data_IF_340613293498
#
_entry.id   IF_340613293498
#
_cell.length_a   1.000
_cell.length_b   1.000
_cell.length_c   1.000
_cell.angle_alpha   90.00
_cell.angle_beta   90.00
_cell.angle_gamma   90.00
#
_symmetry.space_group_name_H-M   'P 1'
#
loop_
_entity.id
_entity.type
_entity.pdbx_description
1 polymer ?
#
# COMPACT_ATOMS: atom_id res chain seq x y z
N UNK A 1 9.38 -6.20 3.53
CA UNK A 1 8.58 -5.49 2.98
C UNK A 1 9.51 -4.30 1.71
N UNK A 2 9.72 -3.20 2.40
CA UNK A 2 10.72 -2.29 1.65
C UNK A 2 12.14 -2.93 1.23
N UNK A 3 12.74 -3.83 1.72
CA UNK A 3 14.03 -4.10 0.99
C UNK A 3 13.47 -5.71 0.23
N UNK A 4 12.24 -6.23 0.20
CA UNK A 4 11.51 -6.90 -0.43
C UNK A 4 11.27 -6.27 -2.08
N UNK A 5 10.81 -5.25 -1.76
CA UNK A 5 10.22 -4.06 -3.12
C UNK A 5 11.74 -3.62 -3.92
N UNK A 6 12.80 -3.14 -3.27
CA UNK A 6 13.92 -2.99 -3.86
C UNK A 6 14.50 -4.06 -4.66
N UNK A 7 14.43 -5.52 -3.86
CA UNK A 7 14.65 -6.39 -4.63
C UNK A 7 13.97 -7.02 -5.64
N UNK A 8 12.90 -6.43 -5.96
CA UNK A 8 12.08 -7.08 -7.17
C UNK A 8 12.36 -5.40 -7.89
N UNK A 9 12.74 -4.72 -7.76
CA UNK A 9 12.56 -3.50 -8.35
C UNK A 9 13.87 -3.30 -9.23
N UNK A 10 14.92 -4.47 -8.79
CA UNK A 10 16.56 -5.02 -9.34
C UNK A 10 16.46 -5.67 -10.51
N UNK A 11 15.08 -6.16 -10.77
CA UNK A 11 14.52 -7.21 -11.64
C UNK A 11 13.93 -6.45 -13.12
N UNK A 12 14.52 -7.07 -14.14
CA UNK A 12 14.49 -6.29 -15.52
C UNK A 12 13.42 -6.48 -16.24
N UNK A 13 12.30 -6.76 -15.81
CA UNK A 13 10.80 -6.73 -16.45
C UNK A 13 10.29 -5.12 -15.57
N UNK A 14 10.94 -5.35 -14.26
CA UNK A 14 10.36 -3.97 -13.44
C UNK A 14 10.57 -2.77 -13.64
N UNK A 15 12.24 -2.94 -14.72
CA UNK A 15 13.10 -1.83 -15.00
C UNK A 15 12.25 -1.59 -16.50
N UNK A 16 11.88 -2.64 -17.30
CA UNK A 16 11.64 -2.35 -18.46
C UNK A 16 9.64 -1.90 -18.86
N UNK A 17 9.49 -1.93 -17.68
CA UNK A 17 8.06 -1.76 -17.78
C UNK A 17 7.41 0.00 -18.46
N UNK A 18 6.21 -0.17 -19.12
CA UNK A 18 5.88 0.82 -19.98
C UNK A 18 5.38 1.68 -19.15
N UNK A 19 4.89 2.93 -19.74
CA UNK A 19 4.21 3.70 -18.67
C UNK A 19 2.91 3.28 -18.16
N UNK A 20 2.09 3.24 -17.54
CA UNK A 20 1.26 3.34 -16.45
C UNK A 20 0.38 4.45 -16.81
N UNK A 21 -1.06 4.30 -16.22
CA UNK A 21 -2.05 5.62 -16.33
C UNK A 21 -1.41 6.77 -15.33
N UNK A 22 -1.30 8.14 -15.75
CA UNK A 22 -0.81 9.15 -15.37
C UNK A 22 -2.16 9.56 -14.60
N UNK A 23 -1.82 10.01 -13.33
CA UNK A 23 -2.31 10.23 -11.98
C UNK A 23 -1.55 11.84 -11.35
N UNK A 24 -2.93 12.71 -11.65
CA UNK A 24 -2.09 14.28 -11.61
C UNK A 24 -1.85 14.72 -10.33
N UNK A 25 -1.24 14.98 -9.78
CA UNK A 25 -0.71 15.75 -8.33
C UNK A 25 -1.41 17.29 -8.41
N UNK A 26 -2.79 17.80 -9.11
CA UNK A 26 -3.41 18.79 -8.69
C UNK A 26 -4.18 18.71 -7.58
N UNK A 27 -4.61 20.23 -7.48
CA UNK A 27 -5.35 20.67 -6.17
C UNK A 27 -6.49 20.04 -6.38
N UNK A 28 -7.45 19.17 -6.95
CA UNK A 28 -8.97 18.93 -7.28
C UNK A 28 -8.28 17.44 -7.05
N UNK A 29 -7.55 16.76 -7.68
CA UNK A 29 -7.44 15.45 -7.45
C UNK A 29 -6.80 14.78 -6.06
N UNK A 30 -5.77 15.93 -5.41
CA UNK A 30 -5.51 15.46 -4.00
C UNK A 30 -6.49 16.18 -2.77
N UNK A 31 -7.41 16.93 -3.39
CA UNK A 31 -8.60 17.12 -2.62
C UNK A 31 -10.03 15.83 -2.54
N UNK A 32 -10.18 15.50 -3.77
CA UNK A 32 -11.09 14.21 -3.80
C UNK A 32 -10.32 13.30 -3.45
N UNK A 33 -9.13 12.77 -3.32
CA UNK A 33 -8.66 11.79 -2.35
C UNK A 33 -8.84 11.74 -1.11
N UNK A 34 -8.26 12.96 -0.79
CA UNK A 34 -8.67 13.39 1.36
C UNK A 34 -9.93 12.94 1.46
N UNK A 35 -11.14 13.81 1.08
CA UNK A 35 -12.11 14.22 0.90
C UNK A 35 -13.01 12.20 1.18
N UNK A 36 -12.54 11.91 0.09
CA UNK A 36 -12.77 10.05 -0.73
C UNK A 36 -12.61 9.49 0.63
N UNK A 37 -11.43 9.72 1.35
CA UNK A 37 -10.40 8.96 1.85
C UNK A 37 -11.16 9.11 3.62
N UNK A 38 -11.80 10.25 3.96
CA UNK A 38 -12.36 10.36 5.10
C UNK A 38 -13.91 9.61 4.69
N UNK A 39 -14.68 9.92 4.05
CA UNK A 39 -15.63 9.29 3.68
C UNK A 39 -16.13 7.82 3.92
N UNK A 40 -14.50 6.69 3.10
CA UNK A 40 -14.47 5.53 3.23
C UNK A 40 -14.37 5.17 4.54
N UNK A 41 -13.45 5.98 5.87
CA UNK A 41 -13.49 5.83 6.99
C UNK A 41 -14.48 5.60 7.60
N UNK A 42 -15.46 6.93 7.49
CA UNK A 42 -16.43 7.21 8.09
C UNK A 42 -17.67 5.94 7.83
N UNK A 43 -17.97 5.31 6.29
CA UNK A 43 -18.80 4.43 6.26
C UNK A 43 -18.19 2.81 6.82
N UNK A 44 -16.68 3.14 6.80
CA UNK A 44 -16.37 1.74 7.24
C UNK A 44 -16.86 1.72 8.78
N UNK A 45 -16.87 3.10 9.98
CA UNK A 45 -16.69 2.77 10.99
C UNK A 45 -18.54 2.95 11.02
N UNK A 46 -19.67 3.50 10.56
CA UNK A 46 -21.04 3.23 10.40
C UNK A 46 -21.38 1.89 10.05
N UNK A 47 -20.99 0.99 9.16
CA UNK A 47 -21.10 0.02 8.47
C UNK A 47 -19.94 -1.36 8.22
N UNK A 48 -19.15 -1.69 9.67
CA UNK A 48 -17.86 -2.10 9.36
C UNK A 48 -18.31 -3.38 8.55
N UNK A 49 -19.72 -4.48 8.75
CA UNK A 49 -19.48 -5.59 7.77
C UNK A 49 -19.79 -5.53 6.64
N UNK A 50 -20.17 -4.22 5.97
CA UNK A 50 -20.23 -4.22 4.44
C UNK A 50 -19.09 -3.47 3.52
N UNK A 51 -18.54 -2.68 4.79
CA UNK A 51 -17.59 -0.86 4.06
C UNK A 51 -16.12 -1.85 5.06
N UNK A 52 -16.28 -2.76 5.47
CA UNK A 52 -15.07 -3.69 5.94
C UNK A 52 -13.58 -3.20 4.84
N UNK A 53 -13.95 -3.04 3.68
CA UNK A 53 -12.58 -3.06 2.27
C UNK A 53 -12.08 -1.85 2.49
N UNK A 54 -13.26 -0.93 3.07
CA UNK A 54 -12.39 0.28 3.01
C UNK A 54 -11.69 0.77 3.77
N UNK A 55 -11.50 -0.29 5.19
CA UNK A 55 -10.06 -0.22 5.69
C UNK A 55 -8.43 -0.54 5.20
N UNK A 56 -8.65 -1.32 4.39
CA UNK A 56 -7.18 -1.72 3.54
C UNK A 56 -6.76 -0.17 2.56
N UNK A 57 -7.59 0.64 2.27
CA UNK A 57 -7.56 1.84 1.29
C UNK A 57 -7.53 3.51 1.75
N UNK A 58 -8.45 3.05 3.02
CA UNK A 58 -9.15 4.91 3.31
C UNK A 58 -7.63 5.40 3.99
N UNK A 59 -6.59 5.05 4.64
CA UNK A 59 -5.56 5.79 5.48
C UNK A 59 -4.83 6.01 4.16
N UNK A 60 -4.67 5.18 3.32
CA UNK A 60 -3.31 5.92 1.95
C UNK A 60 -4.15 7.06 1.41
N UNK A 61 -5.86 6.96 1.17
CA UNK A 61 -6.49 7.85 0.55
C UNK A 61 -6.12 9.35 1.47
N UNK A 62 -6.43 8.90 2.78
CA UNK A 62 -6.02 10.19 3.87
C UNK A 62 -4.20 10.64 4.02
N UNK A 63 -3.38 9.77 3.74
CA UNK A 63 -2.45 10.39 4.20
C UNK A 63 -1.31 10.69 2.87
N UNK A 64 -1.82 10.04 1.95
CA UNK A 64 -0.85 10.51 0.30
C UNK A 64 -1.16 11.95 0.23
N UNK A 65 -2.53 12.40 0.21
CA UNK A 65 -2.25 13.88 0.21
C UNK A 65 -1.76 14.79 1.05
N UNK A 66 -1.47 14.46 2.32
CA UNK A 66 -0.72 15.21 3.43
C UNK A 66 0.62 14.93 2.93
N UNK A 67 0.99 13.98 2.42
CA UNK A 67 2.60 13.96 2.29
C UNK A 67 3.03 14.87 1.28
N UNK A 68 1.72 14.75 -0.36
CA UNK A 68 1.92 15.72 -1.22
C UNK A 68 1.91 17.31 -0.43
N UNK A 69 0.90 17.76 0.33
CA UNK A 69 0.66 19.44 1.17
C UNK A 69 2.37 19.73 1.85
N UNK A 70 2.81 18.56 2.48
CA UNK A 70 3.86 18.53 3.23
C UNK A 70 5.11 18.80 2.22
N UNK A 71 4.87 18.31 1.26
CA UNK A 71 6.54 18.30 0.37
C UNK A 71 7.06 17.46 0.75
N UNK A 72 6.28 15.99 1.39
CA UNK A 72 7.03 14.84 1.70
C UNK A 72 7.09 13.70 -0.20
N UNK A 73 8.12 13.04 0.21
CA UNK A 73 8.44 12.26 -1.14
C UNK A 73 7.12 11.20 -0.99
N UNK A 74 5.96 10.98 -2.38
CA UNK A 74 4.95 10.50 -2.21
C UNK A 74 4.93 9.25 -3.71
N UNK A 75 4.19 8.77 -3.56
CA UNK A 75 3.59 8.03 -5.05
C UNK A 75 2.98 8.59 -5.97
N UNK A 76 2.37 9.76 -5.88
CA UNK A 76 2.27 10.55 -6.59
C UNK A 76 2.86 11.47 -7.74
N UNK A 77 4.07 11.37 -6.85
CA UNK A 77 5.43 12.25 -8.25
C UNK A 77 5.83 11.02 -9.04
N UNK A 78 5.79 9.80 -8.65
CA UNK A 78 6.44 8.94 -10.03
C UNK A 78 5.08 8.78 -10.91
N UNK A 79 3.56 8.17 -10.33
CA UNK A 79 2.35 8.19 -11.26
C UNK A 79 2.17 9.04 -11.73
N UNK A 80 2.36 10.88 -11.38
CA UNK A 80 2.46 11.97 -11.97
C UNK A 80 3.18 11.70 -13.72
N UNK A 81 4.22 11.23 -13.97
CA UNK A 81 4.72 11.15 -15.26
C UNK A 81 4.76 9.74 -15.71
N UNK A 82 3.44 8.52 -14.91
CA UNK A 82 3.31 7.34 -15.92
C UNK A 82 4.08 6.43 -15.16
N UNK A 83 5.32 6.59 -14.47
CA UNK A 83 6.18 5.95 -13.90
C UNK A 83 5.59 4.87 -12.73
N UNK A 84 5.15 3.60 -12.81
CA UNK A 84 4.61 2.82 -11.63
C UNK A 84 5.27 1.62 -11.37
N UNK A 85 6.76 1.87 -11.29
CA UNK A 85 7.56 0.72 -11.44
C UNK A 85 7.57 0.76 -9.70
N UNK A 86 7.64 1.95 -8.87
CA UNK A 86 7.93 2.08 -7.37
C UNK A 86 6.33 0.98 -6.78
N UNK A 87 4.70 1.13 -7.32
CA UNK A 87 4.02 0.93 -6.92
C UNK A 87 4.49 -0.49 -7.19
N UNK A 88 4.09 -1.13 -8.30
CA UNK A 88 5.06 -2.48 -8.64
C UNK A 88 5.95 -3.18 -7.93
N UNK A 89 6.55 -2.53 -7.41
CA UNK A 89 7.68 -3.01 -6.11
C UNK A 89 7.26 -3.26 -4.83
N UNK A 90 6.44 -2.29 -4.91
CA UNK A 90 5.71 -2.27 -3.25
C UNK A 90 5.08 -3.60 -3.48
N UNK A 91 4.22 -3.75 -4.41
CA UNK A 91 3.25 -4.65 -4.17
C UNK A 91 3.90 -6.03 -4.36
N UNK A 92 4.26 -6.73 -5.20
CA UNK A 92 5.34 -7.75 -5.46
C UNK A 92 5.88 -7.78 -3.87
N UNK A 93 6.75 -6.93 -3.17
CA UNK A 93 7.59 -6.54 -2.12
C UNK A 93 6.55 -7.09 -0.75
N UNK A 94 5.21 -6.95 -0.71
CA UNK A 94 4.51 -7.52 0.39
C UNK A 94 3.91 -8.58 -0.04
N UNK A 95 3.80 -9.17 -1.07
CA UNK A 95 3.32 -10.11 -1.23
C UNK A 95 3.95 -11.51 -1.28
N UNK A 96 5.83 -11.40 -1.67
CA UNK A 96 6.43 -11.89 -0.99
C UNK A 96 6.60 -12.19 0.23
N UNK A 97 6.48 -10.63 1.00
CA UNK A 97 6.30 -10.61 2.51
C UNK A 97 5.25 -11.49 3.03
N UNK A 98 4.32 -10.75 2.86
CA UNK A 98 2.83 -11.96 3.02
C UNK A 98 2.51 -13.76 2.60
N UNK A 99 3.71 -13.89 1.18
CA UNK A 99 3.53 -15.13 1.45
C UNK A 99 4.22 -15.72 2.60
N UNK A 100 6.17 -15.41 3.05
CA UNK A 100 6.10 -15.75 3.99
C UNK A 100 5.84 -15.86 5.31
N UNK A 101 5.35 -14.84 5.78
CA UNK A 101 4.01 -14.67 6.79
C UNK A 101 3.03 -15.89 6.61
N UNK A 102 2.77 -15.85 5.87
CA UNK A 102 1.29 -17.26 5.94
C UNK A 102 1.89 -18.53 5.82
N UNK A 103 3.36 -18.99 5.18
CA UNK A 103 4.02 -19.82 5.57
C UNK A 103 4.38 -20.52 6.69
N UNK A 104 5.07 -19.11 7.49
CA UNK A 104 4.95 -19.57 9.03
C UNK A 104 3.97 -19.25 10.13
N UNK A 105 2.98 -18.99 9.42
CA UNK A 105 1.66 -18.91 10.03
C UNK A 105 1.06 -20.20 10.04
N UNK A 106 1.03 -20.87 8.77
CA UNK A 106 0.59 -21.80 9.04
C UNK A 106 1.61 -23.63 9.76
N UNK A 107 2.77 -22.97 10.20
CA UNK A 107 3.27 -24.50 10.86
C UNK A 107 3.38 -23.94 12.44
N UNK A 108 2.70 -22.77 12.39
CA UNK A 108 2.67 -22.28 13.88
C UNK A 108 1.88 -22.93 15.09
N UNK A 109 2.40 -23.52 16.30
CA UNK A 109 1.33 -23.86 17.02
C UNK A 109 0.27 -22.88 17.97
N UNK A 110 0.44 -21.68 18.09
CA UNK A 110 -0.61 -20.43 17.70
C UNK A 110 -0.84 -19.93 16.37
N UNK A 111 -1.48 -19.93 15.66
CA UNK A 111 -1.45 -19.30 14.35
C UNK A 111 -2.65 -18.44 14.85
N UNK A 112 -2.83 -17.64 13.31
CA UNK A 112 -3.27 -16.44 13.22
C UNK A 112 -4.54 -17.19 12.17
N UNK A 113 -5.81 -16.96 12.76
CA UNK A 113 -6.96 -17.62 11.69
C UNK A 113 -7.80 -16.77 11.35
N UNK A 114 -7.75 -16.38 10.37
CA UNK A 114 -8.40 -15.20 9.68
C UNK A 114 -10.23 -15.75 9.32
N UNK A 115 -10.68 -14.13 9.46
CA UNK A 115 -12.08 -14.52 9.32
C UNK A 115 -12.41 -13.20 8.28
N UNK A 116 -12.36 -13.46 7.00
CA UNK A 116 -13.37 -12.29 6.24
C UNK A 116 -14.61 -12.64 6.18
N UNK A 117 -15.23 -11.64 6.30
CA UNK A 117 -16.95 -11.41 5.90
C UNK A 117 -17.11 -11.85 4.38
N UNK A 118 -17.82 -12.49 4.35
CA UNK A 118 -18.33 -12.81 2.56
C UNK A 118 -17.46 -13.33 1.28
N UNK A 119 -16.28 -13.40 2.10
CA UNK A 119 -14.89 -13.97 1.48
C UNK A 119 -14.03 -15.32 1.55
N UNK A 120 -14.61 -16.09 2.43
CA UNK A 120 -14.05 -17.35 3.01
C UNK A 120 -13.87 -18.62 2.82
N UNK A 121 -13.87 -18.23 1.21
CA UNK A 121 -13.31 -19.32 0.14
C UNK A 121 -12.27 -19.26 -0.37
N UNK A 122 -11.33 -20.16 -1.34
CA UNK A 122 -10.39 -19.94 -2.02
C UNK A 122 -9.00 -20.02 -0.56
N UNK A 123 -8.95 -20.57 -0.14
CA UNK A 123 -7.75 -20.48 0.99
C UNK A 123 -6.60 -20.99 0.25
N UNK A 124 -5.51 -19.84 0.44
CA UNK A 124 -4.59 -20.12 0.12
C UNK A 124 -3.61 -19.97 1.62
N UNK A 125 -2.85 -21.41 2.49
CA UNK A 125 -2.51 -21.42 3.63
C UNK A 125 -3.82 -20.98 4.38
N UNK A 126 -3.73 -20.23 5.22
CA UNK A 126 -5.02 -20.29 6.30
C UNK A 126 -5.81 -18.66 5.65
N UNK A 127 -5.19 -17.95 4.85
CA UNK A 127 -5.64 -16.82 4.59
C UNK A 127 -6.52 -17.00 3.08
N UNK A 128 -7.95 -16.59 3.52
CA UNK A 128 -8.54 -16.86 1.89
C UNK A 128 -7.84 -15.88 0.45
N UNK A 129 -7.95 -15.71 -0.23
CA UNK A 129 -7.40 -15.25 -1.82
C UNK A 129 -7.64 -13.87 -2.01
N UNK A 130 -8.74 -13.49 -1.17
CA UNK A 130 -9.46 -12.25 -0.99
C UNK A 130 -8.87 -11.36 -0.11
N UNK A 131 -8.15 -11.65 0.77
CA UNK A 131 -7.81 -11.58 1.91
C UNK A 131 -6.28 -10.68 1.58
N UNK A 132 -5.92 -11.71 0.47
CA UNK A 132 -3.79 -11.13 0.31
C UNK A 132 -4.38 -9.47 -0.73
N UNK A 133 -5.58 -9.42 -1.42
CA UNK A 133 -5.83 -8.32 -1.76
C UNK A 133 -5.57 -6.65 -0.87
N UNK A 134 -5.69 -6.95 0.07
CA UNK A 134 -5.70 -6.39 1.23
C UNK A 134 -4.38 -6.03 1.52
N UNK A 135 -3.39 -6.56 1.13
CA UNK A 135 -1.57 -6.25 1.93
C UNK A 135 -1.13 -5.49 0.65
N UNK A 136 -1.78 -5.73 -1.01
CA UNK A 136 -1.85 -4.36 -1.67
C UNK A 136 -1.51 -3.00 -1.53
N UNK A 137 -2.97 -2.49 -1.10
CA UNK A 137 -3.01 -1.10 -0.61
C UNK A 137 -2.16 -1.23 0.77
N UNK A 138 -2.46 -1.84 1.43
CA UNK A 138 -1.46 -1.81 2.85
C UNK A 138 -0.20 -1.48 2.54
N UNK A 139 0.60 -2.13 1.41
CA UNK A 139 1.82 -1.76 1.23
C UNK A 139 2.04 0.09 0.98
N UNK A 140 0.93 0.73 0.11
CA UNK A 140 0.89 2.00 -0.21
C UNK A 140 0.60 3.10 1.07
N UNK A 141 -0.14 2.25 2.28
CA UNK A 141 -0.12 3.18 3.03
C UNK A 141 0.61 3.02 3.92
N UNK A 142 2.00 1.83 4.31
CA UNK A 142 3.28 2.03 4.80
C UNK A 142 4.08 2.89 4.31
N UNK A 143 4.08 3.20 3.04
CA UNK A 143 5.08 4.05 2.51
C UNK A 143 4.32 5.28 2.68
N UNK A 144 3.25 5.67 2.46
CA UNK A 144 2.79 7.18 2.98
C UNK A 144 3.00 7.38 4.61
N UNK A 145 2.45 6.27 5.62
CA UNK A 145 2.95 6.46 6.61
C UNK A 145 4.34 6.95 7.46
N UNK A 146 5.05 5.61 6.83
CA UNK A 146 6.77 6.08 6.53
C UNK A 146 7.22 7.10 6.25
N UNK A 147 6.50 8.22 5.13
CA UNK A 147 7.30 9.43 5.12
C UNK A 147 6.63 11.03 5.72
N UNK A 148 5.47 10.29 5.90
CA UNK A 148 5.15 11.17 7.05
C UNK A 148 5.94 11.10 8.63
N UNK A 149 5.95 9.88 9.09
CA UNK A 149 6.96 9.86 10.35
C UNK A 149 7.87 10.55 10.91
N UNK A 150 8.94 10.23 9.17
CA UNK A 150 10.00 10.49 9.25
C UNK A 150 10.26 12.02 9.27
N UNK A 151 9.10 12.73 8.38
CA UNK A 151 8.89 14.15 8.95
C UNK A 151 8.67 14.85 10.53
N UNK A 152 7.83 13.71 10.81
CA UNK A 152 8.09 14.17 12.50
C UNK A 152 9.30 13.76 12.96
N UNK A 153 9.47 12.98 12.75
CA UNK A 153 11.42 12.59 13.64
C UNK A 153 12.24 13.87 13.21
N UNK A 154 12.00 14.29 11.70
CA UNK A 154 12.85 15.51 11.58
C UNK A 154 13.74 15.10 10.60
N UNK A 155 13.68 13.41 9.86
CA UNK A 155 14.93 12.85 9.54
C UNK A 155 14.50 13.55 8.10
N UNK A 156 15.60 14.50 7.27
CA UNK A 156 15.54 15.04 5.49
C UNK A 156 15.88 13.89 4.97
N UNK A 157 15.41 13.09 4.41
CA UNK A 157 14.76 11.96 2.79
C UNK A 157 16.18 11.07 3.81
N UNK A 158 15.35 9.83 4.05
CA UNK A 158 16.45 8.32 4.01
C UNK A 158 16.95 8.16 2.45
N UNK A 159 18.47 8.24 2.76
CA UNK A 159 18.60 8.25 1.44
C UNK A 159 18.70 7.10 1.29
N UNK A 160 18.48 5.71 2.21
CA UNK A 160 18.20 4.21 1.97
C UNK A 160 17.20 3.58 0.91
N UNK A 161 16.02 4.67 0.72
CA UNK A 161 14.72 4.05 0.43
C UNK A 161 14.83 4.75 -0.75
N UNK A 162 15.53 3.95 -1.91
CA UNK A 162 14.94 4.42 -2.94
C UNK A 162 14.77 2.70 -4.47
N UNK A 163 13.43 3.02 -3.51
CA UNK A 163 12.92 1.85 -4.86
C UNK A 163 12.69 1.76 -6.20
N UNK A 164 13.40 2.92 -6.96
CA UNK A 164 13.01 2.91 -7.57
C UNK A 164 14.29 4.31 -8.18
N UNK A 165 15.50 3.80 -8.68
CA UNK A 165 16.53 5.02 -9.46
C UNK A 165 16.01 5.57 -10.73
#
# INVERSE_FOLDING_TARGET
>A
MFGSAEFFASFDFVKHMGRGPIIRRDRVTTRVFFITGWVMLALMLLWPLLFFPFMWISIYFILEPINIWLGNPSLADHTESGDWRPVISLWLGVLLTAFFWEMWNFYAYPKWVYHVPLADWFHIFEMPLLGYGGYLPFALELYALYHLMLRFMGEKRPAHLNICP
#
